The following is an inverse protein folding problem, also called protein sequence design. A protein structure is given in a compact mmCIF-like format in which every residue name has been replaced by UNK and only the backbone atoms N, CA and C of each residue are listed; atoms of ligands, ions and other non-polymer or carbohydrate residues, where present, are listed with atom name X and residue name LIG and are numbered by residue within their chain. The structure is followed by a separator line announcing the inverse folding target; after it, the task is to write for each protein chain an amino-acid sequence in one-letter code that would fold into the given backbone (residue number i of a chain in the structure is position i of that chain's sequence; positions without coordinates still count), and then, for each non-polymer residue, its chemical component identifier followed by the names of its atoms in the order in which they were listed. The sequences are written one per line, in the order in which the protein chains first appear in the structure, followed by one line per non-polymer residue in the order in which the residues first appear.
data_IF_376242604169
#
_entry.id   IF_376242604169
#
_cell.length_a   1.000
_cell.length_b   1.000
_cell.length_c   1.000
_cell.angle_alpha   90.00
_cell.angle_beta   90.00
_cell.angle_gamma   90.00
#
_symmetry.space_group_name_H-M   'P 1'
#
loop_
_entity.id
_entity.type
_entity.pdbx_description
1 polymer ?
#
# COMPACT_ATOMS: atom_id res chain seq x y z
N UNK A 1 4.66 -1.58 -30.44
CA UNK A 1 3.37 -1.28 -29.91
C UNK A 1 2.53 -2.00 -29.32
N UNK A 2 2.89 -3.62 -29.23
CA UNK A 2 1.99 -4.32 -28.29
C UNK A 2 2.49 -4.70 -27.06
N UNK A 3 4.19 -4.60 -26.94
CA UNK A 3 4.61 -4.88 -25.75
C UNK A 3 4.39 -3.81 -24.58
N UNK A 4 4.21 -2.88 -24.84
CA UNK A 4 4.06 -0.96 -24.08
C UNK A 4 2.81 -1.40 -23.65
N UNK A 5 1.68 -1.54 -24.32
CA UNK A 5 -0.05 -1.92 -24.42
C UNK A 5 0.28 -3.31 -23.15
N UNK A 6 0.87 -4.08 -23.42
CA UNK A 6 1.02 -5.07 -22.31
C UNK A 6 1.43 -5.02 -20.86
N UNK A 7 2.63 -4.30 -21.15
CA UNK A 7 3.27 -3.56 -19.77
C UNK A 7 2.23 -2.50 -18.94
N UNK A 8 0.96 -1.62 -19.74
CA UNK A 8 0.37 -0.42 -19.19
C UNK A 8 -0.79 -1.61 -18.45
N UNK A 9 -0.97 -2.58 -18.98
CA UNK A 9 -2.22 -3.77 -18.68
C UNK A 9 -1.57 -4.36 -16.68
N UNK A 10 -2.43 -3.56 -15.65
CA UNK A 10 -2.28 -3.91 -14.74
C UNK A 10 -2.75 -5.49 -14.56
N UNK A 11 -4.05 -6.09 -14.82
CA UNK A 11 -4.35 -7.28 -14.48
C UNK A 11 -3.24 -8.42 -14.86
N UNK A 12 -2.49 -8.28 -16.32
CA UNK A 12 -1.74 -9.12 -16.53
C UNK A 12 -0.54 -9.13 -16.24
N UNK A 13 0.32 -7.87 -16.09
CA UNK A 13 1.23 -7.64 -15.10
C UNK A 13 1.47 -8.14 -13.60
N UNK A 14 0.36 -7.96 -13.12
CA UNK A 14 -0.01 -8.97 -11.61
C UNK A 14 0.08 -10.18 -11.33
N UNK A 15 -1.07 -10.87 -12.77
CA UNK A 15 -1.52 -11.94 -12.69
C UNK A 15 0.23 -13.04 -13.15
N UNK A 16 1.02 -12.19 -14.18
CA UNK A 16 2.32 -13.13 -14.50
C UNK A 16 3.34 -12.82 -13.16
N UNK A 17 3.35 -11.47 -12.80
CA UNK A 17 4.48 -11.58 -11.40
C UNK A 17 3.80 -12.41 -10.20
N UNK A 18 2.44 -12.76 -10.05
CA UNK A 18 1.95 -13.62 -9.32
C UNK A 18 2.39 -15.15 -9.99
N UNK A 19 2.47 -15.34 -10.60
CA UNK A 19 3.06 -16.70 -11.36
C UNK A 19 4.29 -16.99 -11.13
N UNK A 20 5.10 -15.84 -11.71
CA UNK A 20 6.81 -16.24 -11.73
C UNK A 20 7.00 -15.86 -10.49
N UNK A 21 6.32 -15.71 -9.12
CA UNK A 21 7.02 -15.20 -7.85
C UNK A 21 6.55 -16.74 -7.43
N UNK A 22 5.28 -17.88 -7.38
CA UNK A 22 4.95 -18.77 -6.80
C UNK A 22 6.06 -20.25 -7.73
N UNK A 23 6.22 -19.43 -8.88
CA UNK A 23 7.22 -20.64 -9.34
C UNK A 23 8.45 -20.74 -9.29
N UNK A 24 8.94 -19.63 -9.55
CA UNK A 24 10.59 -19.67 -9.11
C UNK A 24 10.55 -18.98 -7.63
N UNK A 25 10.16 -18.48 -6.70
CA UNK A 25 10.38 -17.58 -5.50
C UNK A 25 10.75 -16.08 -5.27
N UNK A 26 11.06 -15.84 -4.58
CA UNK A 26 11.39 -14.49 -4.90
C UNK A 26 12.78 -13.75 -5.09
N UNK A 27 13.26 -12.98 -5.45
CA UNK A 27 14.55 -12.32 -6.05
C UNK A 27 15.93 -13.25 -5.38
N UNK A 28 16.80 -13.38 -6.06
CA UNK A 28 17.92 -14.27 -5.83
C UNK A 28 18.87 -12.74 -5.03
N UNK A 29 19.39 -13.53 -3.90
CA UNK A 29 20.05 -12.43 -2.76
C UNK A 29 21.22 -12.25 -3.47
N UNK A 30 21.43 -11.97 -4.55
CA UNK A 30 23.18 -11.88 -5.79
C UNK A 30 23.77 -10.68 -5.49
N UNK A 31 23.28 -10.03 -4.80
CA UNK A 31 23.44 -8.36 -4.80
C UNK A 31 23.48 -7.86 -3.36
N UNK A 32 23.60 -8.26 -2.33
CA UNK A 32 23.68 -7.77 -1.10
C UNK A 32 22.30 -7.13 -1.04
N UNK A 33 21.42 -6.61 -1.70
CA UNK A 33 20.28 -6.62 -1.55
C UNK A 33 18.95 -7.25 -0.80
N UNK A 34 18.76 -7.24 0.19
CA UNK A 34 18.20 -7.74 0.69
C UNK A 34 16.34 -7.83 0.22
N UNK A 35 15.75 -8.71 0.06
CA UNK A 35 13.96 -8.85 -0.46
C UNK A 35 12.98 -8.05 0.36
N UNK A 36 13.28 -7.51 1.68
CA UNK A 36 12.85 -6.22 2.30
C UNK A 36 13.26 -4.72 1.90
N UNK A 37 14.33 -4.37 0.89
CA UNK A 37 14.99 -3.06 0.83
C UNK A 37 14.21 -3.13 -1.04
N UNK A 38 14.27 -3.98 -1.76
CA UNK A 38 13.43 -4.25 -2.70
C UNK A 38 12.05 -4.08 -2.66
N UNK A 39 11.40 -4.71 -1.54
CA UNK A 39 9.88 -4.46 -1.38
C UNK A 39 9.35 -2.74 -0.49
N UNK A 40 10.57 -1.85 -0.05
CA UNK A 40 10.48 -0.88 0.96
C UNK A 40 10.63 0.33 -0.92
N UNK A 41 11.20 -0.06 -1.55
CA UNK A 41 11.93 0.77 -2.49
C UNK A 41 10.52 0.89 -3.98
N UNK A 42 10.24 -0.23 -3.75
CA UNK A 42 9.14 -0.47 -5.08
C UNK A 42 8.08 0.15 -4.69
N UNK A 43 7.27 0.46 -3.26
CA UNK A 43 6.45 0.77 -2.69
C UNK A 43 6.79 2.64 -2.34
N UNK A 44 7.82 2.60 -2.12
CA UNK A 44 8.83 4.29 -2.54
C UNK A 44 8.06 4.95 -3.92
N UNK A 45 8.47 3.78 -4.68
CA UNK A 45 8.36 4.46 -6.10
C UNK A 45 7.25 4.47 -6.43
N UNK A 46 5.93 3.17 -5.92
CA UNK A 46 4.34 3.31 -6.54
C UNK A 46 3.83 4.56 -5.54
N UNK A 47 4.44 5.15 -4.19
CA UNK A 47 4.20 6.03 -3.66
C UNK A 47 4.16 7.01 -3.94
N UNK A 48 5.38 7.70 -4.71
CA UNK A 48 5.91 8.99 -5.23
C UNK A 48 5.19 9.24 -6.37
N UNK A 49 5.04 8.35 -7.34
CA UNK A 49 4.47 8.38 -8.66
C UNK A 49 2.38 8.61 -8.61
N UNK A 50 2.38 8.05 -8.20
CA UNK A 50 0.56 7.97 -8.03
C UNK A 50 -0.01 9.43 -6.29
N UNK A 51 1.63 9.93 -6.15
CA UNK A 51 1.01 11.24 -5.07
C UNK A 51 1.39 12.80 -6.08
N UNK A 52 2.41 12.35 -7.37
CA UNK A 52 2.42 12.92 -8.54
C UNK A 52 1.13 13.14 -9.48
N UNK A 53 0.24 12.18 -9.08
CA UNK A 53 -1.08 12.80 -10.12
C UNK A 53 -2.07 13.37 -9.23
N UNK A 54 -2.03 13.85 -8.22
CA UNK A 54 -2.84 14.32 -6.87
C UNK A 54 -2.20 15.59 -7.20
N UNK A 55 -3.13 16.39 -7.93
CA UNK A 55 -3.48 17.53 -8.46
C UNK A 55 -4.06 18.59 -7.08
N UNK A 56 -3.16 19.43 -6.38
CA UNK A 56 -3.95 19.82 -5.13
C UNK A 56 -4.28 21.04 -5.33
N UNK A 57 -5.11 21.40 -6.32
CA UNK A 57 -5.43 22.69 -7.24
C UNK A 57 -6.92 23.07 -6.88
N UNK A 58 -7.40 24.03 -5.53
CA UNK A 58 -8.65 25.12 -5.17
C UNK A 58 -9.34 24.20 -3.88
N UNK A 59 -8.67 23.36 -3.11
CA UNK A 59 -9.07 22.76 -2.34
C UNK A 59 -9.78 23.78 -1.39
N UNK A 60 -10.86 23.53 -1.44
CA UNK A 60 -11.90 24.54 -0.21
C UNK A 60 -11.72 23.12 1.05
N UNK A 61 -10.93 23.24 1.97
CA UNK A 61 -11.24 22.64 3.28
C UNK A 61 -11.55 22.44 4.13
N UNK A 62 -12.93 23.78 4.09
CA UNK A 62 -14.08 24.09 5.53
C UNK A 62 -15.05 24.00 4.36
N UNK A 63 -15.12 23.60 3.35
CA UNK A 63 -16.35 23.56 2.31
C UNK A 63 -16.38 22.06 2.84
N UNK A 64 -15.23 20.95 3.02
CA UNK A 64 -15.48 19.19 2.91
C UNK A 64 -15.41 18.67 4.19
N UNK A 65 -15.22 19.44 5.52
CA UNK A 65 -15.40 18.89 6.67
C UNK A 65 -16.27 17.16 6.07
N UNK A 66 -17.56 17.62 6.28
CA UNK A 66 -18.66 16.56 6.35
C UNK A 66 -18.01 15.41 5.55
N UNK A 67 -17.31 15.70 4.64
CA UNK A 67 -16.89 14.61 3.69
C UNK A 67 -15.97 13.97 4.25
N UNK A 68 -14.90 14.35 4.87
CA UNK A 68 -13.70 14.16 5.54
C UNK A 68 -13.93 13.46 6.57
N UNK A 69 -15.06 13.89 7.49
CA UNK A 69 -15.56 12.55 8.68
C UNK A 69 -15.78 11.41 8.32
N UNK A 70 -16.89 11.89 7.35
CA UNK A 70 -17.30 10.15 6.93
C UNK A 70 -16.38 9.30 6.28
N UNK A 71 -15.20 9.80 5.30
CA UNK A 71 -14.15 9.28 4.79
C UNK A 71 -13.37 9.08 6.58
N UNK A 72 -12.83 9.08 7.19
CA UNK A 72 -12.49 8.86 8.43
C UNK A 72 -13.42 7.78 8.82
N UNK A 73 -14.40 7.99 9.42
CA UNK A 73 -15.34 6.78 9.86
C UNK A 73 -15.23 5.53 8.93
N UNK A 74 -15.48 6.17 8.07
CA UNK A 74 -15.51 4.17 7.00
C UNK A 74 -14.34 3.68 6.67
N UNK A 75 -12.80 4.78 6.56
CA UNK A 75 -11.21 4.03 6.19
C UNK A 75 -11.15 3.37 7.60
N UNK A 76 -11.23 4.57 9.14
CA UNK A 76 -10.46 3.88 10.02
C UNK A 76 -11.33 3.38 11.29
N UNK A 77 -12.34 3.89 11.28
CA UNK A 77 -13.69 3.26 12.21
C UNK A 77 -14.56 2.02 11.85
N UNK A 78 -14.72 1.48 10.77
CA UNK A 78 -15.55 0.64 10.12
C UNK A 78 -14.41 -0.46 9.05
N UNK A 79 -13.47 0.12 8.43
CA UNK A 79 -12.49 -0.75 7.68
C UNK A 79 -11.99 -1.56 9.08
N UNK A 80 -11.04 -0.57 9.45
CA UNK A 80 -9.64 -1.12 10.69
C UNK A 80 -10.75 -2.27 11.92
N UNK A 81 -11.36 -0.90 12.12
CA UNK A 81 -12.18 -2.16 12.81
C UNK A 81 -12.92 -3.67 12.34
N UNK A 82 -13.96 -4.27 11.47
CA UNK A 82 -14.04 -4.81 10.80
C UNK A 82 -12.60 -5.67 10.23
N UNK A 83 -11.47 -5.33 10.13
CA UNK A 83 -10.26 -5.88 10.02
C UNK A 83 -9.31 -6.55 11.19
N UNK A 84 -9.90 -5.90 11.98
CA UNK A 84 -9.16 -5.98 13.44
C UNK A 84 -10.19 -7.55 13.80
N UNK A 85 -11.54 -7.30 13.77
CA UNK A 85 -12.18 -7.93 14.06
C UNK A 85 -12.08 -9.98 13.47
N UNK A 86 -11.75 -9.68 11.91
CA UNK A 86 -11.42 -10.85 11.73
C UNK A 86 -10.04 -11.22 11.88
N UNK A 87 -8.91 -10.35 12.28
CA UNK A 87 -7.97 -10.51 12.86
C UNK A 87 -8.05 -11.85 14.32
N UNK A 88 -8.85 -11.75 14.74
CA UNK A 88 -9.75 -12.57 16.05
C UNK A 88 -9.65 -14.02 15.94
N UNK A 89 -9.73 -14.37 14.50
CA UNK A 89 -10.35 -15.97 13.79
C UNK A 89 -9.07 -16.34 13.69
N UNK A 90 -7.72 -15.65 13.35
CA UNK A 90 -6.32 -16.28 13.21
C UNK A 90 -5.32 -16.14 14.50
N UNK A 91 -4.40 -16.80 14.30
CA UNK A 91 -3.49 -16.92 15.62
C UNK A 91 -2.15 -16.76 14.76
N UNK A 92 -1.59 -16.63 16.05
CA UNK A 92 0.06 -16.37 15.89
C UNK A 92 0.28 -15.11 14.67
N UNK A 93 1.43 -15.30 13.90
CA UNK A 93 1.71 -14.41 13.01
C UNK A 93 0.94 -13.98 12.19
N UNK A 94 -0.55 -14.44 11.87
CA UNK A 94 -1.04 -14.73 10.85
C UNK A 94 -2.10 -13.03 11.35
N UNK A 95 -1.96 -13.31 12.96
CA UNK A 95 -2.79 -12.54 13.37
C UNK A 95 -2.18 -10.89 13.36
N UNK A 96 -0.97 -11.23 13.79
CA UNK A 96 0.04 -9.72 13.53
C UNK A 96 -0.48 -8.95 12.71
N UNK A 97 -0.04 -10.09 10.67
CA UNK A 97 -0.11 -9.40 10.20
C UNK A 97 -1.74 -8.46 9.52
N UNK A 98 -2.34 -9.61 9.95
CA UNK A 98 -3.89 -8.51 9.95
C UNK A 98 -4.26 -7.34 10.51
N UNK A 99 -3.81 -7.30 11.78
CA UNK A 99 -3.56 -5.97 12.72
C UNK A 99 -2.48 -5.14 12.36
N UNK A 100 -1.76 -5.39 11.52
CA UNK A 100 -0.39 -4.53 11.15
C UNK A 100 -1.26 -4.36 9.44
N UNK A 101 -2.13 -4.87 8.83
CA UNK A 101 -2.91 -4.49 7.47
C UNK A 101 -4.21 -3.45 8.06
N UNK A 102 -4.92 -3.61 9.29
CA UNK A 102 -5.74 -2.67 9.83
C UNK A 102 -5.62 -1.59 10.17
N UNK A 103 -4.01 -0.90 10.56
CA UNK A 103 -3.45 0.09 10.99
C UNK A 103 -3.09 1.11 10.04
N UNK A 104 -2.92 0.43 8.40
CA UNK A 104 -2.65 1.24 7.30
C UNK A 104 -3.77 2.04 7.19
N UNK A 105 -3.72 3.17 6.14
CA UNK A 105 -5.10 4.25 5.84
C UNK A 105 -4.93 3.49 4.59
N UNK A 106 -6.33 3.87 3.94
CA UNK A 106 -6.55 3.50 2.43
C UNK A 106 -6.18 3.67 1.50
N UNK A 107 -6.43 2.89 1.01
CA UNK A 107 -5.33 2.87 -0.79
C UNK A 107 -5.38 4.08 -1.20
N UNK A 108 -4.23 4.07 -1.70
CA UNK A 108 -4.44 6.02 -2.79
C UNK A 108 -5.08 5.64 -4.36
N UNK A 109 -5.82 3.98 -4.77
CA UNK A 109 -6.64 3.46 -5.28
C UNK A 109 -7.96 3.83 -5.45
N UNK A 110 -8.71 4.43 -4.39
CA UNK A 110 -9.85 5.47 -4.26
C UNK A 110 -9.78 6.85 -4.95
N UNK A 111 -9.04 7.27 -5.44
CA UNK A 111 -8.92 8.29 -6.10
C UNK A 111 -9.16 8.31 -7.81
N UNK A 112 -8.68 6.78 -8.23
CA UNK A 112 -8.88 6.46 -9.59
C UNK A 112 -9.82 5.89 -9.83
N UNK A 113 -10.82 4.91 -8.36
CA UNK A 113 -11.91 4.55 -9.02
C UNK A 113 -12.94 5.72 -8.55
N UNK A 114 -12.83 6.72 -7.57
CA UNK A 114 -13.80 7.82 -7.66
C UNK A 114 -13.65 8.34 -9.14
N UNK A 115 -12.68 8.73 -10.04
CA UNK A 115 -12.95 8.97 -11.18
C UNK A 115 -13.65 8.08 -12.08
N UNK A 116 -13.21 6.85 -12.07
CA UNK A 116 -14.09 5.96 -13.05
C UNK A 116 -15.60 6.08 -12.15
N UNK A 117 -15.95 6.27 -11.73
CA UNK A 117 -17.38 6.25 -10.72
C UNK A 117 -18.32 7.56 -10.91
N UNK A 118 -17.08 8.21 -11.32
CA UNK A 118 -17.90 10.10 -11.75
C UNK A 118 -17.95 10.54 -10.40
N UNK A 119 -17.33 9.93 -9.26
CA UNK A 119 -17.94 10.49 -8.12
C UNK A 119 -16.50 12.40 -8.05
N UNK A 120 -17.01 12.74 -6.41
CA UNK A 120 -16.25 14.01 -6.46
C UNK A 120 -14.52 13.68 -6.43
N UNK A 121 -14.22 14.11 -7.20
CA UNK A 121 -12.58 14.12 -7.25
C UNK A 121 -11.96 15.22 -6.18
N UNK A 122 -12.41 16.63 -5.96
CA UNK A 122 -12.19 17.28 -5.12
C UNK A 122 -11.98 17.02 -3.72
N UNK A 123 -13.48 16.25 -3.15
CA UNK A 123 -13.89 15.50 -2.23
C UNK A 123 -12.49 14.28 -1.46
N UNK A 124 -12.36 13.26 -2.84
CA UNK A 124 -11.98 12.38 -2.38
C UNK A 124 -10.87 13.01 -2.03
N UNK A 125 -9.93 13.74 -3.16
CA UNK A 125 -8.65 14.33 -2.47
C UNK A 125 -8.44 15.03 -1.17
N UNK A 126 -9.02 15.57 -0.68
CA UNK A 126 -8.79 16.62 0.54
C UNK A 126 -9.12 15.20 1.91
N UNK A 127 -10.02 14.46 1.31
CA UNK A 127 -10.42 13.50 2.45
C UNK A 127 -8.96 12.77 2.20
N UNK A 128 -8.84 12.09 1.66
CA UNK A 128 -7.73 10.67 1.66
C UNK A 128 -5.81 11.68 2.31
N UNK A 129 -5.85 13.13 1.59
CA UNK A 129 -4.48 13.73 2.34
C UNK A 129 -4.97 13.94 3.51
N UNK A 130 -6.12 14.24 4.14
CA UNK A 130 -6.01 14.43 6.03
C UNK A 130 -6.03 12.64 6.48
N UNK A 131 -6.62 11.83 5.51
CA UNK A 131 -6.74 10.42 6.08
C UNK A 131 -5.11 9.96 6.25
N UNK A 132 -4.22 10.37 5.17
CA UNK A 132 -2.46 9.91 5.54
C UNK A 132 -2.08 11.05 6.62
N UNK A 133 -2.10 12.22 6.71
CA UNK A 133 -1.90 13.21 8.06
C UNK A 133 -2.58 12.25 9.47
N UNK A 134 -3.91 11.88 9.11
CA UNK A 134 -4.03 11.22 10.60
C UNK A 134 -3.63 9.77 10.66
N UNK A 135 -2.76 8.93 9.43
CA UNK A 135 -2.47 7.58 9.73
C UNK A 135 -0.95 8.00 10.35
N UNK A 136 -0.96 8.88 10.21
CA UNK A 136 0.83 9.23 10.94
C UNK A 136 0.67 8.80 12.54
N UNK A 137 0.02 9.39 13.22
CA UNK A 137 -0.52 8.90 14.50
C UNK A 137 -1.14 8.00 14.71
N UNK A 138 -2.22 7.55 14.16
CA UNK A 138 -3.36 6.22 14.61
C UNK A 138 -2.38 4.77 13.48
N UNK A 139 -1.44 4.92 12.85
CA UNK A 139 -1.20 3.52 12.42
C UNK A 139 -0.07 3.05 13.40
N UNK A 140 1.01 3.67 14.46
CA UNK A 140 1.63 3.40 15.36
C UNK A 140 0.52 3.03 16.72
N UNK A 141 -0.64 4.22 16.64
CA UNK A 141 -1.12 4.06 17.92
C UNK A 141 -2.12 2.40 17.80
N UNK A 142 -2.37 1.68 17.11
CA UNK A 142 -3.16 1.13 16.68
C UNK A 142 -1.97 -0.02 16.73
N UNK A 143 -1.38 -0.03 16.30
CA UNK A 143 0.10 -1.18 16.42
C UNK A 143 0.50 -1.27 17.57
N UNK A 144 0.76 -0.09 18.55
CA UNK A 144 1.05 -0.18 19.91
C UNK A 144 0.23 -0.86 20.63
N UNK A 145 -1.44 -0.38 20.50
CA UNK A 145 -2.65 -1.20 21.30
C UNK A 145 -2.98 -2.75 21.05
N UNK A 146 -2.63 -3.13 20.01
CA UNK A 146 -3.11 -4.30 19.63
C UNK A 146 -1.55 -5.60 19.57
N UNK A 147 -1.14 -5.15 18.92
CA UNK A 147 0.70 -5.48 19.06
C UNK A 147 1.71 -5.66 20.43
N UNK A 148 1.12 -4.55 21.26
CA UNK A 148 2.22 -3.92 22.56
C UNK A 148 3.57 -3.60 22.03
N UNK A 149 4.53 -4.55 22.58
CA UNK A 149 5.66 -4.13 22.68
C UNK A 149 6.73 -5.23 21.22
N UNK A 150 5.76 -5.84 21.38
CA UNK A 150 6.55 -7.16 19.66
C UNK A 150 7.28 -6.11 18.36
N UNK A 151 6.42 -4.99 18.47
CA UNK A 151 7.25 -4.03 17.25
C UNK A 151 7.63 -2.60 18.18
N UNK A 152 9.13 -2.09 18.16
CA UNK A 152 9.05 -1.02 18.47
C UNK A 152 8.71 0.27 17.73
N UNK A 153 7.87 1.42 19.10
CA UNK A 153 6.50 2.05 18.14
C UNK A 153 7.58 3.07 17.56
N UNK A 154 8.87 3.59 18.26
CA UNK A 154 9.20 4.39 17.03
C UNK A 154 10.19 3.52 15.89
N UNK A 155 10.19 2.74 15.75
CA UNK A 155 10.83 2.41 14.23
C UNK A 155 9.14 2.33 13.16
N UNK A 156 8.19 1.49 13.92
CA UNK A 156 6.95 1.44 12.79
C UNK A 156 6.77 3.23 12.64
N UNK A 157 6.95 3.75 13.65
CA UNK A 157 6.23 5.43 13.45
C UNK A 157 8.19 6.28 12.41
N UNK A 158 8.83 5.78 12.73
CA UNK A 158 9.97 6.14 11.53
C UNK A 158 9.97 5.25 9.96
N UNK A 159 9.38 4.33 9.92
CA UNK A 159 9.39 3.59 8.94
C UNK A 159 7.93 4.54 8.35
N UNK A 160 6.86 4.06 9.06
CA UNK A 160 5.32 5.53 8.57
C UNK A 160 5.89 6.88 8.12
N UNK A 161 6.68 8.10 8.38
CA UNK A 161 6.74 8.84 8.63
C UNK A 161 7.63 9.13 7.14
N UNK A 162 8.51 7.95 7.32
CA UNK A 162 9.85 7.82 5.63
C UNK A 162 8.92 7.49 4.68
N UNK A 163 7.74 6.39 4.90
CA UNK A 163 7.39 6.64 3.76
C UNK A 163 6.10 6.75 3.60
N UNK A 164 5.81 7.94 3.90
CA UNK A 164 4.37 9.17 3.62
C UNK A 164 5.52 10.19 2.93
N UNK A 165 6.45 10.62 4.17
CA UNK A 165 7.48 12.01 4.27
C UNK A 165 8.22 12.08 2.88
N UNK A 166 8.79 11.08 2.39
CA UNK A 166 9.77 10.99 1.81
C UNK A 166 9.20 11.24 0.59
N UNK A 167 8.18 9.94 -0.44
CA UNK A 167 7.45 9.99 -1.73
C UNK A 167 6.20 11.18 -1.06
N UNK A 168 5.75 11.68 -0.62
CA UNK A 168 5.44 13.31 -1.06
C UNK A 168 6.33 14.33 -1.38
N UNK A 169 7.55 14.61 -0.45
CA UNK A 169 8.43 15.43 -1.31
C UNK A 169 9.12 14.70 -2.53
N UNK A 170 9.49 13.53 -2.98
CA UNK A 170 10.31 13.12 -3.99
C UNK A 170 8.83 13.78 -4.99
N UNK A 171 7.50 13.40 -5.01
CA UNK A 171 6.55 13.51 -5.89
C UNK A 171 6.44 15.57 -6.55
N UNK A 172 6.81 16.05 -5.14
CA UNK A 172 6.84 17.72 -5.78
C UNK A 172 7.69 17.81 -6.28
N UNK A 173 8.90 17.16 -6.28
CA UNK A 173 10.68 17.19 -7.21
C UNK A 173 10.01 16.63 -8.64
N UNK A 174 9.50 15.70 -8.66
CA UNK A 174 9.55 14.66 -9.98
C UNK A 174 8.27 15.28 -10.51
N UNK A 175 7.56 16.25 -10.00
CA UNK A 175 6.19 17.07 -10.63
C UNK A 175 6.49 17.90 -11.82
N UNK A 176 7.46 18.88 -11.56
CA UNK A 176 7.81 19.77 -13.19
C UNK A 176 8.64 18.87 -14.17
N UNK A 177 8.16 17.24 -14.23
CA UNK A 177 9.33 16.54 -14.85
C UNK A 177 7.92 16.18 -16.33
N UNK A 178 6.92 16.52 -15.99
CA UNK A 178 6.28 16.67 -17.18
C UNK A 178 5.68 15.31 -17.87
N UNK A 179 6.19 13.77 -17.31
CA UNK A 179 5.87 12.81 -17.41
C UNK A 179 4.77 12.15 -18.28
N UNK A 180 4.45 11.35 -19.23
CA UNK A 180 3.75 11.07 -20.09
C UNK A 180 2.94 10.02 -19.05
N UNK A 181 1.27 10.37 -19.39
CA UNK A 181 0.91 9.01 -18.14
C UNK A 181 1.07 8.26 -18.39
N UNK A 182 1.03 7.13 -19.78
CA UNK A 182 1.24 5.95 -19.65
C UNK A 182 2.76 5.13 -19.46
N UNK A 183 3.61 6.21 -19.62
CA UNK A 183 4.94 5.62 -18.90
C UNK A 183 5.34 5.75 -17.58
N UNK A 184 4.33 6.79 -16.94
CA UNK A 184 4.14 6.52 -15.26
C UNK A 184 3.03 5.40 -14.61
N UNK A 185 2.12 4.86 -15.47
CA UNK A 185 1.46 3.73 -15.46
C UNK A 185 2.24 2.26 -15.97
N UNK A 186 3.27 2.28 -16.68
CA UNK A 186 3.99 1.15 -16.99
C UNK A 186 5.10 1.10 -15.65
N UNK A 187 5.27 2.37 -15.27
CA UNK A 187 6.78 2.25 -14.18
C UNK A 187 5.96 1.59 -12.50
N UNK A 188 4.74 2.71 -12.49
CA UNK A 188 3.99 1.60 -11.35
C UNK A 188 3.62 0.22 -11.48
N UNK A 189 3.67 -0.45 -12.28
CA UNK A 189 2.67 -1.91 -12.66
C UNK A 189 4.52 -2.50 -12.71
N UNK A 190 5.33 -1.75 -13.10
CA UNK A 190 6.59 -2.69 -13.57
C UNK A 190 6.92 -2.75 -11.71
N UNK A 191 7.02 -1.54 -10.71
CA UNK A 191 7.45 -1.56 -9.47
C UNK A 191 6.36 -2.42 -8.40
N UNK A 192 5.21 -2.97 -9.16
CA UNK A 192 4.21 -3.55 -8.22
C UNK A 192 4.39 -4.68 -8.65
N UNK A 193 4.59 -5.56 -10.04
CA UNK A 193 4.93 -6.61 -10.07
C UNK A 193 6.78 -6.95 -9.20
N UNK A 194 7.19 -5.98 -9.51
CA UNK A 194 8.58 -6.58 -8.42
C UNK A 194 7.78 -7.14 -6.83
N UNK A 195 7.13 -5.77 -6.23
CA UNK A 195 6.72 -6.15 -4.85
C UNK A 195 5.97 -7.22 -4.58
N UNK A 196 5.55 -7.88 -5.84
CA UNK A 196 4.44 -8.96 -5.76
C UNK A 196 5.38 -10.30 -5.52
N UNK A 197 6.64 -10.16 -6.41
CA UNK A 197 7.54 -11.34 -6.62
C UNK A 197 8.27 -11.24 -5.24
N UNK A 198 8.58 -10.53 -4.72
CA UNK A 198 9.29 -10.02 -3.39
C UNK A 198 8.41 -11.12 -2.09
N UNK A 199 7.09 -10.09 -2.35
CA UNK A 199 6.42 -10.86 -1.18
C UNK A 199 6.35 -11.94 -1.14
N UNK A 200 5.89 -12.36 -2.37
CA UNK A 200 4.79 -13.72 -2.68
C UNK A 200 6.27 -14.70 -2.50
N UNK A 201 7.15 -14.38 -3.09
CA UNK A 201 8.60 -15.74 -3.34
C UNK A 201 9.30 -15.64 -1.88
N UNK A 202 9.48 -14.40 -1.27
CA UNK A 202 9.72 -14.90 0.29
C UNK A 202 8.73 -15.76 1.04
N UNK A 203 7.37 -15.32 1.09
CA UNK A 203 6.56 -16.38 1.74
C UNK A 203 6.27 -17.51 1.17
N UNK A 204 6.77 -17.82 0.09
CA UNK A 204 6.40 -19.66 -0.88
C UNK A 204 6.77 -20.65 0.46
N UNK A 205 7.55 -20.41 1.27
CA UNK A 205 7.58 -21.66 2.40
C UNK A 205 6.63 -21.42 3.37
N UNK A 206 6.11 -20.68 4.17
CA UNK A 206 4.67 -20.38 4.73
C UNK A 206 3.68 -20.92 4.48
N UNK A 207 3.61 -20.56 2.87
CA UNK A 207 2.37 -20.76 1.94
C UNK A 207 2.10 -22.41 1.86
N UNK A 208 3.22 -23.88 2.05
CA UNK A 208 3.09 -24.33 1.06
C UNK A 208 3.25 -25.44 2.31
N UNK A 209 3.89 -25.18 3.90
CA UNK A 209 4.12 -25.38 4.77
C UNK A 209 2.48 -25.68 5.80
N UNK A 210 1.53 -24.29 5.65
CA UNK A 210 0.62 -24.51 6.31
C UNK A 210 -0.76 -25.08 5.50
N UNK A 211 -0.57 -26.11 4.40
CA UNK A 211 -1.17 -27.13 3.90
C UNK A 211 -1.01 -28.31 4.43
N UNK A 212 0.45 -28.57 4.91
CA UNK A 212 0.44 -29.70 5.78
C UNK A 212 0.04 -30.44 6.65
N UNK A 213 -0.24 -29.29 7.72
CA UNK A 213 -0.80 -29.24 9.12
C UNK A 213 -2.40 -29.15 9.07
N UNK A 214 -2.40 -29.59 8.43
CA UNK A 214 -4.04 -29.64 8.41
C UNK A 214 -4.76 -31.11 8.44
N UNK A 215 -4.07 -31.99 8.37
CA UNK A 215 -4.28 -33.17 9.10
C UNK A 215 -3.94 -33.23 10.47
N UNK A 216 -4.81 -33.73 11.80
CA UNK A 216 -5.00 -34.09 13.38
C UNK A 216 -3.82 -35.29 13.32
N UNK A 217 -2.48 -34.76 13.82
CA UNK A 217 -1.45 -35.77 14.76
C UNK A 217 -2.02 -35.87 15.69
#
# INVERSE_FOLDING_TARGET
MKLRRLLANNTFMLAAAFVVAVLFGGFPEVLGVKNSNISLLSLGIMMSLSLISLQFRGLDVRAHRGAMFRAFVLSFVVSSGVTIALAHLFQGDLRDGWIMVAAVPSAVSVIPFTYMLRGRLEATLVSSAALYMVALLLTPLITLLFLGQAVSPTTVLWYVAVLILLPTVISRFLRPLNMKDETRHIIINIAFAALVITVVGTNRGVSWANRSCSSPC
#
